data_IF_096853860188
#
_entry.id   IF_096853860188
#
_cell.length_a   1.000
_cell.length_b   1.000
_cell.length_c   1.000
_cell.angle_alpha   90.00
_cell.angle_beta   90.00
_cell.angle_gamma   90.00
#
_symmetry.space_group_name_H-M   'P 1'
#
loop_
_entity.id
_entity.type
_entity.pdbx_description
1 polymer ?
#
# COMPACT_ATOMS: atom_id res chain seq x y z
N UNK A 1 10.25 33.00 -7.72
CA UNK A 1 11.38 32.92 -7.63
C UNK A 1 11.64 33.80 -9.13
N UNK A 2 12.81 35.01 -8.89
CA UNK A 2 13.07 36.54 -9.64
C UNK A 2 13.23 36.05 -10.72
N UNK A 3 12.87 36.48 -11.88
CA UNK A 3 12.68 36.59 -13.09
C UNK A 3 13.69 36.50 -13.43
N UNK A 4 14.70 37.62 -13.08
CA UNK A 4 16.39 37.31 -13.29
C UNK A 4 16.80 36.22 -13.29
N UNK A 5 16.69 35.76 -12.22
CA UNK A 5 17.50 34.64 -11.38
C UNK A 5 17.22 33.32 -12.47
N UNK A 6 15.73 33.35 -13.11
CA UNK A 6 15.73 31.85 -13.92
C UNK A 6 16.25 32.14 -15.60
N UNK A 7 16.25 33.19 -15.44
CA UNK A 7 17.20 33.54 -16.88
C UNK A 7 18.62 33.33 -17.03
N UNK A 8 19.00 34.07 -16.00
CA UNK A 8 20.32 33.46 -15.46
C UNK A 8 20.87 32.03 -15.98
N UNK A 9 19.80 31.32 -15.00
CA UNK A 9 19.99 30.06 -14.62
C UNK A 9 19.60 29.09 -16.64
N UNK A 10 18.89 30.08 -17.14
CA UNK A 10 18.67 29.13 -18.61
C UNK A 10 20.14 29.47 -19.05
N UNK A 11 20.42 30.47 -19.44
CA UNK A 11 21.48 31.11 -20.37
C UNK A 11 23.10 30.46 -19.62
N UNK A 12 23.25 29.98 -18.04
CA UNK A 12 23.92 29.00 -18.10
C UNK A 12 23.99 27.99 -18.56
N UNK A 13 22.54 27.11 -18.52
CA UNK A 13 22.28 25.92 -19.26
C UNK A 13 22.36 25.67 -20.35
N UNK A 14 22.49 26.58 -21.32
CA UNK A 14 22.24 26.75 -22.64
C UNK A 14 24.04 26.89 -23.13
N UNK A 15 24.93 28.03 -22.81
CA UNK A 15 26.16 27.62 -22.55
C UNK A 15 27.03 26.44 -22.63
N UNK A 16 26.52 25.94 -21.13
CA UNK A 16 27.24 24.60 -20.42
C UNK A 16 26.90 23.65 -22.14
N UNK A 17 25.87 23.52 -22.48
CA UNK A 17 24.91 22.60 -23.54
C UNK A 17 26.12 23.11 -25.10
N UNK A 18 26.09 24.14 -25.54
CA UNK A 18 26.81 24.41 -26.65
C UNK A 18 28.35 23.63 -26.37
N UNK A 19 29.21 24.40 -25.26
CA UNK A 19 30.45 24.04 -25.06
C UNK A 19 30.88 22.40 -24.62
N UNK A 20 29.33 21.61 -24.56
CA UNK A 20 29.33 20.12 -24.11
C UNK A 20 29.63 19.61 -25.35
N UNK A 21 28.72 20.30 -26.31
CA UNK A 21 28.03 19.79 -28.01
C UNK A 21 29.85 19.96 -28.90
N UNK A 22 30.64 21.18 -28.53
CA UNK A 22 31.61 21.74 -29.40
C UNK A 22 32.90 20.54 -28.72
N UNK A 23 32.97 20.40 -27.60
CA UNK A 23 34.03 19.03 -26.66
C UNK A 23 33.60 18.08 -27.42
N UNK A 24 32.42 17.29 -27.36
CA UNK A 24 31.86 16.22 -28.03
C UNK A 24 32.61 15.73 -29.26
N UNK A 25 32.50 17.29 -30.03
CA UNK A 25 32.66 16.65 -31.46
C UNK A 25 33.76 16.59 -31.33
N UNK A 26 35.03 17.30 -31.24
CA UNK A 26 36.54 17.34 -30.98
C UNK A 26 37.34 15.94 -30.66
N UNK A 27 36.33 15.14 -29.68
CA UNK A 27 37.37 13.72 -29.66
C UNK A 27 36.23 12.63 -28.72
N UNK A 28 36.42 11.92 -29.46
CA UNK A 28 35.11 10.63 -29.46
C UNK A 28 35.84 9.92 -27.77
N UNK A 29 36.54 10.27 -27.28
CA UNK A 29 37.23 10.10 -25.42
C UNK A 29 36.55 10.70 -24.76
N UNK A 30 36.28 12.53 -24.77
CA UNK A 30 35.75 13.23 -24.38
C UNK A 30 33.72 12.52 -23.81
N UNK A 31 33.31 12.39 -25.68
CA UNK A 31 32.12 11.91 -25.58
C UNK A 31 31.91 10.78 -24.49
N UNK A 32 32.75 9.79 -24.80
CA UNK A 32 32.27 8.65 -23.75
C UNK A 32 32.42 8.84 -22.07
N UNK A 33 33.21 10.15 -21.64
CA UNK A 33 33.39 10.54 -20.50
C UNK A 33 32.20 11.16 -20.08
N UNK A 34 31.46 11.99 -20.72
CA UNK A 34 30.39 13.17 -20.64
C UNK A 34 29.63 12.10 -20.51
N UNK A 35 29.20 10.60 -21.31
CA UNK A 35 28.33 9.46 -21.23
C UNK A 35 27.91 8.91 -19.42
N UNK A 36 29.36 8.57 -19.32
CA UNK A 36 29.58 8.12 -17.96
C UNK A 36 29.25 8.87 -17.35
N UNK A 37 29.56 10.24 -16.99
CA UNK A 37 29.30 11.19 -15.47
C UNK A 37 27.42 11.23 -15.50
N UNK A 38 27.20 11.59 -17.35
CA UNK A 38 25.69 11.83 -16.95
C UNK A 38 25.26 10.31 -16.36
N UNK A 39 25.26 9.05 -16.97
CA UNK A 39 25.19 7.25 -15.58
C UNK A 39 25.18 7.84 -14.91
N UNK A 40 26.16 8.02 -14.41
CA UNK A 40 26.64 8.02 -12.50
C UNK A 40 25.62 9.18 -12.13
N UNK A 41 25.55 10.50 -12.74
CA UNK A 41 24.49 11.59 -12.13
C UNK A 41 23.16 10.97 -12.46
N UNK A 42 22.78 10.56 -13.17
CA UNK A 42 21.15 9.72 -13.14
C UNK A 42 21.25 8.69 -11.82
N UNK A 43 22.02 7.52 -11.98
CA UNK A 43 22.35 6.70 -10.68
C UNK A 43 22.13 7.76 -9.22
N UNK A 44 23.12 8.63 -9.46
CA UNK A 44 23.38 9.43 -7.93
C UNK A 44 21.67 9.81 -7.97
N UNK A 45 20.95 10.17 -8.83
CA UNK A 45 19.73 11.16 -8.51
C UNK A 45 18.67 9.90 -7.90
N UNK A 46 19.02 8.93 -8.91
CA UNK A 46 17.81 7.72 -8.68
C UNK A 46 18.18 7.21 -7.31
N UNK A 47 19.38 7.03 -6.60
CA UNK A 47 19.76 6.43 -5.34
C UNK A 47 19.16 7.84 -3.91
N UNK A 48 19.87 9.07 -4.44
CA UNK A 48 19.02 9.85 -3.48
C UNK A 48 17.78 10.06 -3.69
N UNK A 49 17.07 9.58 -4.90
CA UNK A 49 15.95 9.53 -4.63
C UNK A 49 15.21 8.40 -3.72
N UNK A 50 15.76 7.31 -3.75
CA UNK A 50 15.24 6.34 -3.13
C UNK A 50 15.93 6.79 -1.63
N UNK A 51 16.40 6.76 -1.09
CA UNK A 51 17.15 7.41 0.28
C UNK A 51 16.07 8.88 0.45
N UNK A 52 15.96 9.39 0.34
CA UNK A 52 14.98 10.79 0.69
C UNK A 52 13.82 10.36 0.50
N UNK A 53 12.93 9.40 -0.43
CA UNK A 53 11.59 9.42 -0.57
C UNK A 53 11.45 7.82 0.15
N UNK A 54 12.07 7.28 0.83
CA UNK A 54 11.86 5.71 1.48
C UNK A 54 11.39 6.47 3.22
N UNK A 55 9.98 6.91 2.97
CA UNK A 55 9.66 7.83 4.63
C UNK A 55 9.29 6.51 5.28
N UNK A 56 9.13 5.65 4.71
CA UNK A 56 8.07 4.32 5.45
C UNK A 56 8.40 2.77 4.38
N UNK A 57 8.90 2.04 5.31
CA UNK A 57 8.73 0.76 4.70
C UNK A 57 7.52 -0.25 5.50
N UNK A 58 6.76 -1.08 4.96
CA UNK A 58 5.91 -1.95 5.52
C UNK A 58 6.34 -3.50 5.32
N UNK A 59 6.69 -3.76 6.51
CA UNK A 59 7.03 -5.43 7.30
C UNK A 59 6.05 -6.35 7.14
N UNK A 60 4.45 -6.14 7.46
CA UNK A 60 3.63 -6.97 7.21
C UNK A 60 2.37 -6.18 7.03
N UNK A 61 1.53 -6.71 6.52
CA UNK A 61 -0.24 -6.38 6.62
C UNK A 61 -0.78 -7.20 6.67
N UNK A 62 -2.09 -7.30 8.26
CA UNK A 62 -2.63 -8.57 8.32
C UNK A 62 -4.01 -8.14 8.63
N UNK A 63 -4.84 -8.78 8.20
CA UNK A 63 -6.29 -8.49 7.66
C UNK A 63 -7.35 -9.80 8.69
N UNK A 64 -7.82 -9.34 9.70
CA UNK A 64 -8.20 -10.17 10.30
C UNK A 64 -10.11 -9.85 10.40
N UNK A 65 -10.62 -10.87 10.08
CA UNK A 65 -11.85 -10.49 9.77
C UNK A 65 -13.08 -11.52 10.34
N UNK A 66 -13.87 -10.90 11.27
CA UNK A 66 -14.43 -12.09 11.99
C UNK A 66 -16.29 -12.00 11.87
N UNK A 67 -16.93 -12.60 11.19
CA UNK A 67 -18.07 -12.37 10.53
C UNK A 67 -18.55 -13.34 11.81
N UNK A 68 -19.92 -12.63 12.65
CA UNK A 68 -19.91 -12.50 13.72
C UNK A 68 -21.35 -13.66 13.72
N UNK A 69 -22.30 -13.24 12.63
CA UNK A 69 -23.81 -13.96 12.48
C UNK A 69 -24.07 -14.84 11.34
N UNK A 70 -24.73 -16.11 11.15
CA UNK A 70 -25.29 -16.61 10.15
C UNK A 70 -25.46 -15.86 8.50
N UNK A 71 -26.39 -14.56 9.28
CA UNK A 71 -26.54 -13.81 8.09
C UNK A 71 -26.05 -13.05 7.40
N UNK A 72 -24.76 -13.11 8.28
CA UNK A 72 -23.40 -11.79 7.63
C UNK A 72 -23.68 -10.56 7.53
N UNK A 73 -24.77 -10.19 8.35
CA UNK A 73 -25.18 -8.45 9.24
C UNK A 73 -24.30 -7.94 9.39
N UNK A 74 -23.28 -8.99 10.25
CA UNK A 74 -22.28 -8.22 10.76
C UNK A 74 -21.02 -8.73 11.15
N UNK A 75 -20.14 -8.04 10.72
CA UNK A 75 -18.51 -8.68 10.59
C UNK A 75 -17.47 -7.54 11.33
N UNK A 76 -16.10 -7.90 11.69
CA UNK A 76 -15.13 -6.44 12.59
C UNK A 76 -14.16 -7.05 11.57
N UNK A 77 -13.48 -6.14 10.84
CA UNK A 77 -12.00 -6.45 10.84
C UNK A 77 -10.97 -5.63 11.93
N UNK A 78 -9.94 -6.01 11.84
CA UNK A 78 -8.63 -5.63 12.12
C UNK A 78 -7.80 -5.78 11.45
N UNK A 79 -7.42 -4.63 10.98
CA UNK A 79 -6.21 -4.60 9.89
C UNK A 79 -5.10 -3.87 10.42
N UNK A 80 -4.16 -4.95 10.81
CA UNK A 80 -2.81 -4.83 11.40
C UNK A 80 -1.92 -3.95 10.51
N UNK A 81 -0.85 -3.34 10.86
CA UNK A 81 0.50 -3.19 10.29
C UNK A 81 1.43 -2.46 10.99
N UNK A 82 2.76 -3.38 10.81
CA UNK A 82 4.42 -3.87 11.18
C UNK A 82 5.09 -3.03 10.23
N UNK A 83 5.28 -1.63 10.37
CA UNK A 83 6.48 -0.81 9.49
C UNK A 83 7.55 -0.33 10.50
N UNK A 84 8.42 0.25 9.69
CA UNK A 84 9.44 1.21 10.72
C UNK A 84 9.47 2.75 9.19
N UNK A 85 9.54 3.98 10.42
CA UNK A 85 9.91 4.81 9.81
C UNK A 85 11.25 5.73 9.45
N UNK A 86 11.02 6.50 8.44
CA UNK A 86 12.85 6.42 8.90
C UNK A 86 12.80 7.97 7.73
N UNK A 87 11.45 8.82 8.10
CA UNK A 87 11.39 9.95 7.43
C UNK A 87 11.23 10.83 9.41
N UNK A 88 11.80 11.87 9.09
CA UNK A 88 11.98 12.84 10.53
C UNK A 88 10.46 13.44 10.31
N UNK A 89 10.03 13.73 11.83
CA UNK A 89 8.87 14.75 12.30
C UNK A 89 7.67 13.33 10.70
N UNK A 90 7.30 12.12 11.00
CA UNK A 90 6.14 11.44 10.68
C UNK A 90 5.07 11.66 11.44
N UNK A 91 4.01 12.26 11.12
CA UNK A 91 2.87 12.49 11.52
C UNK A 91 1.45 11.95 11.16
N UNK A 92 1.46 11.22 9.97
CA UNK A 92 0.43 10.94 9.45
C UNK A 92 0.76 9.53 8.26
N UNK A 93 -0.41 8.22 8.49
CA UNK A 93 -0.59 7.58 7.89
C UNK A 93 -1.95 7.24 7.37
N UNK A 94 -1.94 7.10 6.17
CA UNK A 94 -3.08 6.49 5.41
C UNK A 94 -3.34 5.67 5.45
N UNK A 95 -5.03 5.12 5.41
CA UNK A 95 -5.63 4.08 5.10
C UNK A 95 -6.37 4.03 3.89
N UNK A 96 -6.47 3.26 2.57
CA UNK A 96 -7.12 3.94 1.33
C UNK A 96 -8.42 2.89 0.97
N UNK A 97 -9.43 3.31 0.70
CA UNK A 97 -9.73 1.99 -0.67
C UNK A 97 -10.40 1.08 0.74
N UNK A 98 -11.09 1.75 1.73
CA UNK A 98 -11.84 0.56 2.79
C UNK A 98 -13.21 1.03 2.38
N UNK A 99 -13.83 -0.03 1.82
CA UNK A 99 -15.55 -0.16 1.54
C UNK A 99 -15.91 -1.42 1.40
N UNK A 100 -17.25 -1.40 1.10
CA UNK A 100 -18.28 -2.56 1.19
C UNK A 100 -19.42 -2.42 0.63
N UNK A 101 -20.26 -3.45 0.07
CA UNK A 101 -21.41 -3.16 -0.06
C UNK A 101 -22.09 -2.74 0.97
N UNK A 102 -22.25 -2.88 1.76
CA UNK A 102 -23.25 -2.23 2.60
C UNK A 102 -22.29 -0.94 3.59
N UNK A 103 -22.66 -1.30 4.61
CA UNK A 103 -22.13 -0.13 5.68
C UNK A 103 -20.56 -0.10 6.62
N UNK A 104 -19.67 0.68 6.21
CA UNK A 104 -18.52 0.66 7.17
C UNK A 104 -18.07 1.37 8.11
N UNK A 105 -18.05 1.11 9.44
CA UNK A 105 -17.62 2.11 10.23
C UNK A 105 -16.54 1.75 10.68
N UNK A 106 -15.82 3.23 11.08
CA UNK A 106 -14.60 2.96 12.06
C UNK A 106 -15.06 3.05 13.70
N UNK A 107 -13.88 1.93 13.92
CA UNK A 107 -14.46 1.38 15.60
C UNK A 107 -13.71 2.46 16.34
N UNK A 108 -12.03 1.74 16.10
CA UNK A 108 -10.57 2.31 16.90
C UNK A 108 -9.94 2.20 16.55
N UNK A 109 -8.37 3.01 16.75
CA UNK A 109 -7.02 2.39 16.37
C UNK A 109 -6.49 2.30 17.80
N UNK A 110 -5.03 1.71 18.01
CA UNK A 110 -4.40 1.81 18.93
C UNK A 110 -3.21 3.03 19.47
N UNK A 111 -2.94 3.08 17.83
CA UNK A 111 -2.27 4.59 18.16
C UNK A 111 -2.70 6.18 17.12
N UNK A 112 -2.67 7.09 17.41
CA UNK A 112 -2.76 8.21 16.98
C UNK A 112 -4.76 8.42 16.97
N UNK A 113 -4.29 9.49 16.05
CA UNK A 113 -6.28 9.97 16.19
C UNK A 113 -6.57 9.87 14.59
N UNK A 114 -7.02 8.93 14.22
CA UNK A 114 -8.08 8.72 13.24
C UNK A 114 -8.96 9.45 12.97
N UNK A 115 -8.70 10.24 11.56
CA UNK A 115 -10.08 10.80 10.96
C UNK A 115 -10.53 10.17 9.74
N UNK A 116 -11.69 10.07 9.76
CA UNK A 116 -12.53 9.48 8.83
C UNK A 116 -12.49 10.60 7.61
N UNK A 117 -12.21 9.84 6.45
CA UNK A 117 -12.74 11.34 4.86
C UNK A 117 -13.55 9.99 3.97
N UNK A 118 -14.57 10.56 3.21
CA UNK A 118 -15.17 10.12 2.39
C UNK A 118 -14.76 10.18 1.08
N UNK A 119 -14.46 8.90 0.12
CA UNK A 119 -13.36 9.82 -0.96
C UNK A 119 -14.32 8.64 -2.12
N UNK A 120 -14.95 9.21 -3.11
CA UNK A 120 -15.86 8.66 -4.01
C UNK A 120 -16.54 7.52 -3.85
N UNK A 121 -17.25 7.34 -2.40
CA UNK A 121 -17.90 5.90 -2.38
C UNK A 121 -17.03 5.14 -1.36
N UNK A 122 -15.85 5.21 -0.85
CA UNK A 122 -15.17 4.33 -0.42
C UNK A 122 -14.61 5.63 0.78
N UNK A 123 -13.85 5.05 2.00
CA UNK A 123 -13.16 5.45 3.04
C UNK A 123 -12.11 5.15 3.38
N UNK A 124 -11.43 6.61 3.30
CA UNK A 124 -10.28 6.86 3.79
C UNK A 124 -10.12 6.97 4.87
N UNK A 125 -8.98 6.29 6.26
CA UNK A 125 -9.01 6.68 7.60
C UNK A 125 -6.72 7.27 7.19
N UNK A 126 -7.29 8.68 7.98
CA UNK A 126 -5.99 9.39 8.28
C UNK A 126 -5.76 9.41 9.37
N UNK A 127 -4.75 8.63 9.95
CA UNK A 127 -4.49 8.40 11.23
C UNK A 127 -3.11 9.40 11.63
N UNK A 128 -3.41 10.08 12.48
CA UNK A 128 -2.41 11.60 13.20
C UNK A 128 -1.82 11.04 14.54
N UNK A 129 -0.57 11.30 14.05
CA UNK A 129 0.45 11.00 15.50
C UNK A 129 0.67 11.91 16.13
N UNK A 130 0.45 12.52 17.36
CA UNK A 130 1.21 13.70 18.54
C UNK A 130 1.62 12.81 19.99
N UNK A 131 3.00 12.98 19.50
CA UNK A 131 3.98 13.65 19.16
C UNK A 131 3.81 12.64 17.85
N UNK A 132 5.32 13.24 16.61
CA UNK A 132 5.55 12.13 15.73
C UNK A 132 6.35 10.61 16.32
N UNK A 133 6.20 9.96 15.07
CA UNK A 133 6.79 8.56 15.42
C UNK A 133 7.80 8.78 15.12
N UNK A 134 8.70 7.84 15.93
CA UNK A 134 9.94 7.87 16.19
C UNK A 134 10.88 6.92 15.00
N UNK A 135 11.44 7.83 14.63
CA UNK A 135 12.79 6.86 13.58
C UNK A 135 13.42 5.33 14.40
N UNK A 136 13.36 4.39 13.12
CA UNK A 136 14.33 3.59 12.76
C UNK A 136 13.78 2.15 13.79
N UNK A 137 12.44 2.74 14.40
CA UNK A 137 12.11 1.67 15.22
C UNK A 137 10.81 0.87 14.31
N UNK A 138 10.28 -0.03 14.80
CA UNK A 138 9.47 -1.08 14.23
C UNK A 138 8.33 -0.82 15.09
N UNK A 139 6.72 0.43 14.16
CA UNK A 139 5.75 0.40 14.86
C UNK A 139 4.73 -0.79 14.38
N UNK A 140 3.72 -1.34 15.10
CA UNK A 140 2.66 -1.90 14.98
C UNK A 140 1.42 -1.03 15.11
N UNK A 141 1.16 -0.46 14.12
CA UNK A 141 -0.50 0.05 14.40
C UNK A 141 -1.75 -0.86 13.95
N UNK A 142 -2.73 -0.68 14.16
CA UNK A 142 -4.03 -1.78 14.08
C UNK A 142 -5.27 -0.74 14.19
N UNK A 143 -5.86 -0.82 13.05
CA UNK A 143 -7.43 -0.24 12.83
C UNK A 143 -8.68 -1.55 12.75
N UNK A 144 -9.73 -0.70 13.68
CA UNK A 144 -10.47 -1.62 13.61
C UNK A 144 -11.78 -1.27 13.43
N UNK A 145 -12.39 -1.78 12.10
CA UNK A 145 -13.32 -1.65 11.53
C UNK A 145 -14.65 -2.33 11.99
N UNK A 146 -16.32 -1.86 11.99
CA UNK A 146 -17.14 -2.81 11.73
C UNK A 146 -17.79 -2.57 10.37
N UNK A 147 -18.37 -3.75 9.88
CA UNK A 147 -18.69 -4.12 8.46
C UNK A 147 -20.55 -4.43 8.82
N UNK A 148 -21.21 -3.44 8.22
CA UNK A 148 -22.40 -4.16 8.64
C UNK A 148 -23.73 -4.49 7.69
N UNK A 149 -24.25 -5.26 7.01
CA UNK A 149 -25.00 -5.93 5.82
C UNK A 149 -23.67 -6.29 4.59
N UNK A 150 -22.39 -6.58 4.80
CA UNK A 150 -21.54 -6.33 3.92
C UNK A 150 -21.46 -8.04 3.17
N UNK A 151 -21.93 -8.90 3.93
CA UNK A 151 -21.77 -10.28 3.43
C UNK A 151 -22.83 -11.16 3.70
N UNK A 152 -24.28 -10.40 3.36
CA UNK A 152 -25.53 -11.18 3.10
C UNK A 152 -25.30 -12.60 2.10
N UNK A 153 -25.20 -11.93 0.62
CA UNK A 153 -24.90 -12.81 -0.07
C UNK A 153 -24.74 -14.50 0.06
N UNK A 154 -25.12 -15.32 -1.31
CA UNK A 154 -24.45 -17.05 -1.22
C UNK A 154 -22.98 -16.93 -1.55
N UNK A 155 -22.28 -15.95 -2.39
CA UNK A 155 -20.92 -16.18 -2.81
C UNK A 155 -20.63 -14.39 -2.61
N UNK A 156 -19.63 -13.94 -1.68
CA UNK A 156 -18.68 -12.76 -1.04
C UNK A 156 -17.41 -13.12 -1.48
N UNK A 157 -17.10 -11.67 -1.24
CA UNK A 157 -15.42 -11.17 -1.67
C UNK A 157 -15.08 -10.28 -0.85
N UNK A 158 -13.75 -10.06 -0.63
CA UNK A 158 -12.24 -9.48 0.43
C UNK A 158 -12.00 -8.69 -0.83
N UNK A 159 -11.53 -7.57 -0.40
CA UNK A 159 -10.78 -7.07 -1.79
C UNK A 159 -9.99 -6.24 -1.22
N UNK A 160 -8.22 -6.65 -1.09
CA UNK A 160 -7.20 -6.46 -0.11
C UNK A 160 -6.12 -5.17 -1.27
N UNK A 161 -5.72 -4.24 -1.23
CA UNK A 161 -5.15 -3.82 -1.52
C UNK A 161 -3.44 -3.48 -1.02
N UNK A 162 -2.26 -3.75 -1.60
CA UNK A 162 -0.88 -3.34 -0.98
C UNK A 162 -0.53 -2.36 -1.33
N UNK A 163 -0.51 -1.07 -0.66
CA UNK A 163 -0.60 0.42 -1.49
C UNK A 163 1.16 0.08 -1.56
N UNK A 164 1.80 0.20 -0.81
CA UNK A 164 3.31 -0.08 -0.95
C UNK A 164 3.75 -1.29 -0.96
N UNK A 165 5.02 -1.39 -1.09
CA UNK A 165 5.76 -2.60 -0.99
C UNK A 165 5.56 -3.10 0.29
N UNK A 166 5.57 -4.73 0.77
CA UNK A 166 5.94 -5.29 2.11
C UNK A 166 6.52 -6.58 1.60
N UNK A 167 6.55 -7.15 2.80
CA UNK A 167 7.76 -8.72 2.76
C UNK A 167 6.13 -9.34 3.08
N UNK A 168 4.99 -9.11 3.49
CA UNK A 168 3.98 -10.59 3.58
C UNK A 168 2.50 -9.62 3.38
N UNK A 169 1.33 -9.99 2.71
CA UNK A 169 -0.01 -9.46 3.09
C UNK A 169 -1.09 -10.69 3.76
N UNK A 170 -1.24 -10.99 4.51
CA UNK A 170 -2.01 -11.91 5.21
C UNK A 170 -3.38 -11.84 5.31
N UNK A 171 -4.49 -12.62 5.33
CA UNK A 171 -6.22 -12.35 5.42
C UNK A 171 -6.45 -13.40 5.95
N UNK A 172 -6.76 -13.38 7.29
CA UNK A 172 -7.64 -14.33 8.00
C UNK A 172 -9.29 -14.20 8.04
N UNK A 173 -9.69 -14.86 7.95
CA UNK A 173 -11.67 -14.86 7.94
C UNK A 173 -12.00 -16.34 8.86
N UNK A 174 -12.60 -15.55 10.11
CA UNK A 174 -13.46 -16.35 11.35
C UNK A 174 -14.92 -16.16 10.66
N UNK A 175 -15.48 -17.56 10.49
CA UNK A 175 -17.18 -17.57 10.26
C UNK A 175 -17.59 -18.16 11.04
N UNK A 176 -19.03 -17.78 11.40
CA UNK A 176 -19.75 -18.25 12.25
C UNK A 176 -20.17 -19.92 11.64
N UNK A 177 -20.41 -20.69 13.57
CA UNK A 177 -20.69 -21.47 13.23
C UNK A 177 -21.66 -22.67 12.70
N UNK A 178 -22.60 -21.58 12.70
CA UNK A 178 -23.99 -22.23 11.62
C UNK A 178 -23.60 -22.07 10.24
N UNK A 179 -22.86 -21.12 9.86
CA UNK A 179 -22.49 -20.76 8.13
C UNK A 179 -21.12 -20.87 8.17
N UNK A 180 -20.56 -22.17 8.22
CA UNK A 180 -19.35 -22.17 7.25
C UNK A 180 -19.02 -21.94 5.96
N UNK A 181 -17.60 -21.85 5.63
CA UNK A 181 -17.23 -21.73 4.38
C UNK A 181 -16.87 -22.80 3.93
N UNK A 182 -17.46 -23.57 2.77
CA UNK A 182 -17.31 -24.46 1.95
C UNK A 182 -16.35 -24.49 0.52
N UNK A 183 -15.94 -23.30 0.23
CA UNK A 183 -14.85 -23.10 -0.67
C UNK A 183 -14.55 -21.66 -0.80
N UNK A 184 -13.32 -21.52 -1.20
CA UNK A 184 -12.62 -20.21 -1.69
C UNK A 184 -11.65 -19.95 -3.11
N UNK A 185 -11.53 -18.83 -3.93
CA UNK A 185 -10.85 -18.36 -4.61
C UNK A 185 -9.85 -17.32 -4.24
N UNK A 186 -8.41 -17.25 -4.80
CA UNK A 186 -8.47 -16.05 -4.79
C UNK A 186 -7.58 -15.36 -6.46
N UNK A 187 -7.93 -14.31 -6.70
CA UNK A 187 -7.22 -13.66 -7.64
C UNK A 187 -6.39 -12.01 -7.36
N UNK A 188 -5.17 -11.97 -8.16
CA UNK A 188 -4.36 -10.42 -8.31
C UNK A 188 -5.19 -10.23 -9.57
N UNK A 189 -6.08 -8.78 -9.27
CA UNK A 189 -6.18 -8.01 -10.13
C UNK A 189 -4.58 -6.34 -10.21
N UNK A 190 -4.25 -6.89 -11.32
CA UNK A 190 -3.24 -5.41 -11.66
C UNK A 190 -3.27 -5.75 -13.05
N UNK A 191 -2.74 -4.38 -13.76
CA UNK A 191 -2.66 -3.59 -14.59
C UNK A 191 -3.59 -4.36 -16.04
N UNK A 192 -4.91 -4.36 -15.23
CA UNK A 192 -6.07 -5.13 -16.53
C UNK A 192 -6.49 -6.50 -16.13
N UNK A 193 -5.80 -7.22 -15.56
CA UNK A 193 -5.47 -8.18 -15.86
C UNK A 193 -5.82 -8.81 -14.43
N UNK A 194 -7.00 -10.40 -14.80
CA UNK A 194 -7.41 -11.21 -13.39
C UNK A 194 -6.46 -12.27 -13.46
N UNK A 195 -5.58 -12.12 -12.51
CA UNK A 195 -4.81 -14.03 -12.51
C UNK A 195 -5.17 -14.33 -11.04
N UNK A 196 -5.71 -15.93 -11.41
CA UNK A 196 -5.98 -16.66 -10.31
C UNK A 196 -4.82 -16.89 -9.09
N UNK A 197 -4.43 -16.77 -7.87
CA UNK A 197 -3.97 -17.30 -7.46
C UNK A 197 -3.93 -18.45 -6.60
N UNK A 198 -3.09 -18.56 -6.30
CA UNK A 198 -2.68 -20.09 -4.81
C UNK A 198 -4.04 -19.79 -4.01
N UNK A 199 -4.68 -21.20 -3.65
CA UNK A 199 -6.33 -21.52 -3.29
C UNK A 199 -6.09 -21.14 -1.79
N UNK A 200 -7.11 -20.49 -1.15
CA UNK A 200 -6.64 -20.10 0.15
C UNK A 200 -7.10 -21.56 0.95
N UNK A 201 -6.45 -21.51 2.23
CA UNK A 201 -6.56 -22.70 3.01
C UNK A 201 -7.60 -22.26 4.24
N UNK A 202 -8.50 -23.46 4.07
CA UNK A 202 -10.11 -23.47 4.94
C UNK A 202 -9.64 -24.55 5.61
N UNK A 203 -9.92 -24.24 6.75
CA UNK A 203 -9.90 -25.49 8.05
C UNK A 203 -10.81 -26.61 8.13
N UNK A 204 -10.70 -28.22 8.34
CA UNK A 204 -11.50 -28.98 8.06
C UNK A 204 -13.05 -28.99 8.72
N UNK A 205 -13.33 -27.93 9.43
CA UNK A 205 -14.95 -27.57 9.94
C UNK A 205 -15.41 -26.44 9.18
N UNK A 206 -14.66 -25.25 8.32
CA UNK A 206 -15.32 -24.13 7.24
C UNK A 206 -14.86 -23.59 8.27
N UNK A 207 -14.57 -23.10 9.56
CA UNK A 207 -14.78 -22.13 10.25
C UNK A 207 -13.51 -20.79 10.64
N UNK A 208 -12.27 -21.13 9.49
CA UNK A 208 -11.17 -20.62 8.98
C UNK A 208 -10.79 -21.05 7.83
N UNK A 209 -11.00 -19.49 7.42
CA UNK A 209 -10.33 -19.26 6.26
C UNK A 209 -8.53 -18.41 6.30
N UNK A 210 -7.81 -18.98 6.04
CA UNK A 210 -6.22 -18.27 5.65
C UNK A 210 -5.72 -18.22 4.70
N UNK A 211 -5.42 -17.02 4.16
CA UNK A 211 -4.81 -16.53 2.76
C UNK A 211 -3.63 -15.99 2.87
N UNK A 212 -2.15 -16.25 2.28
CA UNK A 212 -1.21 -15.54 2.56
C UNK A 212 -0.61 -14.98 1.14
N UNK A 213 -0.03 -14.06 1.07
CA UNK A 213 0.80 -13.44 -0.09
C UNK A 213 1.99 -13.07 0.77
N UNK A 214 3.15 -13.98 -0.02
CA UNK A 214 4.16 -13.50 -0.06
C UNK A 214 5.24 -12.20 -1.07
N UNK A 215 5.78 -11.35 -0.64
CA UNK A 215 6.17 -10.40 -1.46
C UNK A 215 5.22 -9.84 -2.20
N UNK A 216 3.90 -9.28 -1.97
CA UNK A 216 2.83 -8.69 -2.86
C UNK A 216 3.05 -7.46 -3.90
N UNK A 217 2.63 -7.76 -4.87
CA UNK A 217 2.95 -6.52 -6.14
C UNK A 217 2.47 -5.43 -5.55
N UNK A 218 3.25 -4.46 -5.20
CA UNK A 218 3.31 -2.89 -5.13
C UNK A 218 1.52 -2.46 -5.99
N UNK A 219 0.60 -1.79 -5.17
CA UNK A 219 -0.60 -1.66 -6.06
C UNK A 219 -1.70 -2.68 -6.64
N UNK A 220 -1.04 -3.86 -6.42
CA UNK A 220 -1.88 -5.27 -6.22
C UNK A 220 -2.81 -5.32 -5.76
N UNK A 221 -4.47 -5.65 -6.30
CA UNK A 221 -5.59 -5.50 -5.49
C UNK A 221 -5.88 -7.09 -5.50
N UNK A 222 -5.95 -7.75 -4.05
CA UNK A 222 -6.10 -9.57 -3.87
C UNK A 222 -7.60 -9.43 -3.68
N UNK A 223 -8.17 -10.12 -4.21
CA UNK A 223 -9.96 -10.26 -4.50
C UNK A 223 -9.53 -11.95 -3.89
N UNK A 224 -10.76 -12.09 -2.60
CA UNK A 224 -10.81 -13.36 -2.27
C UNK A 224 -11.92 -14.15 -2.15
N UNK A 225 -12.08 -14.44 -2.87
CA UNK A 225 -13.82 -14.66 -3.14
C UNK A 225 -14.34 -16.18 -2.41
N UNK A 226 -15.37 -16.45 -1.60
CA UNK A 226 -15.76 -17.34 -0.76
C UNK A 226 -17.11 -18.10 -0.95
N UNK A 227 -17.15 -18.82 -0.80
CA UNK A 227 -18.68 -19.42 -0.92
C UNK A 227 -19.01 -19.65 0.95
N UNK A 228 -20.53 -19.28 1.36
CA UNK A 228 -21.19 -20.38 2.38
C UNK A 228 -21.50 -21.92 2.35
#
# INVERSE_FOLDING_TARGET
MNKKLKNSIEIVGLVVTIWGIITAIQNEKIVYIFLLLFVLAALSFVAFREYIFKSIEFHSIDYEFTIHDKEGKRAVCKKKKLFTVYSKNFTTLHDKNIGGTGNVNFIKSNMGKPMQVTEGGSISLITMFHPPLKEDIQHKHTIEMEYINCFTESIESILIQADRKCAAVTTNISFPHDRPCKSAKAYLFFDDSATQLDKPTISDDGKKLEFVVTKPKQFGKYNIEFTW
#
